data_IF_512802301789
#
_entry.id   IF_512802301789
#
_cell.length_a   1.000
_cell.length_b   1.000
_cell.length_c   1.000
_cell.angle_alpha   90.00
_cell.angle_beta   90.00
_cell.angle_gamma   90.00
#
_symmetry.space_group_name_H-M   'P 1'
#
loop_
_entity.id
_entity.type
_entity.pdbx_description
1 polymer ?
#
# COMPACT_ATOMS: atom_id res chain seq x y z
N UNK A 1 -13.72 14.66 4.19
CA UNK A 1 -12.85 14.67 3.42
C UNK A 1 -11.83 13.77 3.12
N UNK A 2 -11.56 13.60 2.26
CA UNK A 2 -10.49 12.28 1.93
C UNK A 2 -9.09 12.45 2.72
N UNK A 3 -8.66 11.57 3.79
CA UNK A 3 -7.40 11.74 4.65
C UNK A 3 -6.11 11.48 3.63
N UNK A 4 -5.31 11.75 3.76
CA UNK A 4 -3.83 10.88 3.50
C UNK A 4 -3.69 9.25 3.40
N UNK A 5 -4.65 8.82 4.67
CA UNK A 5 -4.99 7.28 4.54
C UNK A 5 -5.83 6.70 3.14
N UNK A 6 -6.60 7.51 3.47
CA UNK A 6 -8.25 7.43 2.34
C UNK A 6 -7.18 6.86 0.89
N UNK A 7 -6.09 8.41 0.23
CA UNK A 7 -5.29 8.12 -0.82
C UNK A 7 -4.45 7.14 -0.54
N UNK A 8 -3.71 7.22 0.33
CA UNK A 8 -2.81 5.91 0.20
C UNK A 8 -3.31 4.56 -0.25
N UNK A 9 -5.01 4.28 0.48
CA UNK A 9 -5.33 2.84 0.41
C UNK A 9 -5.84 3.00 -1.54
N UNK A 10 -6.20 4.13 -2.10
CA UNK A 10 -6.30 4.07 -3.38
C UNK A 10 -5.17 4.03 -4.02
N UNK A 11 -4.09 4.29 -3.98
CA UNK A 11 -2.97 4.02 -4.68
C UNK A 11 -2.33 2.49 -4.85
N UNK A 12 -2.16 2.35 -3.82
CA UNK A 12 -2.13 0.52 -3.40
C UNK A 12 -3.13 -0.10 -4.43
N UNK A 13 -4.42 0.12 -4.42
CA UNK A 13 -5.46 -0.25 -5.07
C UNK A 13 -4.91 -0.18 -7.03
N UNK A 14 -4.87 0.83 -7.07
CA UNK A 14 -4.52 1.78 -8.44
C UNK A 14 -3.40 0.81 -9.09
N UNK A 15 -1.89 0.81 -8.36
CA UNK A 15 -1.01 -0.52 -8.26
C UNK A 15 -1.38 -1.81 -8.31
N UNK A 16 -2.15 -2.32 -7.78
CA UNK A 16 -2.78 -3.83 -7.73
C UNK A 16 -3.60 -3.86 -9.03
N UNK A 17 -4.25 -3.23 -9.30
CA UNK A 17 -5.09 -3.76 -10.71
C UNK A 17 -4.11 -4.04 -11.98
N UNK A 18 -3.45 -3.18 -11.83
CA UNK A 18 -1.88 -3.62 -13.05
C UNK A 18 -1.36 -4.63 -12.91
N UNK A 19 -1.79 -5.60 -11.44
CA UNK A 19 -1.03 -6.74 -11.30
C UNK A 19 -1.91 -7.90 -12.48
N UNK A 20 -3.05 -7.76 -12.79
CA UNK A 20 -4.17 -8.96 -12.92
C UNK A 20 -3.73 -9.86 -13.90
N UNK A 21 -2.52 -9.67 -14.78
CA UNK A 21 -2.65 -9.97 -16.18
C UNK A 21 -1.17 -10.93 -16.46
N UNK A 22 -0.60 -11.21 -15.15
CA UNK A 22 0.34 -12.42 -15.17
C UNK A 22 1.51 -12.43 -15.66
N UNK A 23 2.05 -11.12 -16.57
CA UNK A 23 2.95 -10.61 -16.67
C UNK A 23 3.87 -10.09 -15.61
N UNK A 24 5.00 -9.38 -15.40
CA UNK A 24 5.63 -8.71 -14.93
C UNK A 24 5.12 -7.23 -15.06
N UNK A 25 3.76 -7.06 -14.28
CA UNK A 25 3.77 -5.47 -14.84
C UNK A 25 4.28 -4.46 -14.18
N UNK A 26 5.27 -4.06 -14.37
CA UNK A 26 6.09 -2.87 -12.81
C UNK A 26 4.99 -2.06 -12.54
N UNK A 27 4.78 -2.74 -11.18
CA UNK A 27 4.04 -1.69 -10.20
C UNK A 27 4.36 0.20 -10.71
N UNK A 28 3.29 0.67 -10.74
CA UNK A 28 3.68 1.98 -11.10
C UNK A 28 4.21 3.33 -10.01
N UNK A 29 5.01 2.57 -9.22
CA UNK A 29 5.44 2.95 -8.16
C UNK A 29 4.45 4.45 -7.56
N UNK A 30 3.14 4.20 -7.60
CA UNK A 30 2.29 5.23 -6.89
C UNK A 30 2.52 5.47 -5.50
N UNK A 31 1.52 4.09 -4.89
CA UNK A 31 2.07 3.92 -3.69
C UNK A 31 3.43 4.84 -2.93
N UNK A 32 4.35 4.27 -3.74
CA UNK A 32 5.83 4.26 -3.30
C UNK A 32 5.73 6.01 -3.29
N UNK A 33 5.31 6.97 -4.55
CA UNK A 33 5.40 7.98 -4.30
C UNK A 33 4.73 8.83 -3.35
N UNK A 34 3.56 8.60 -3.59
CA UNK A 34 2.68 8.80 -2.46
C UNK A 34 3.28 8.67 -0.76
N UNK A 35 3.94 7.25 -0.71
CA UNK A 35 4.82 7.71 0.85
C UNK A 35 5.38 8.64 0.96
N UNK A 36 6.51 8.40 0.66
CA UNK A 36 7.50 9.42 0.45
C UNK A 36 7.00 10.88 0.31
N UNK A 37 5.94 11.21 -0.17
CA UNK A 37 5.50 12.89 -0.42
C UNK A 37 4.64 12.65 0.88
N UNK A 38 3.80 12.14 1.72
CA UNK A 38 2.67 12.04 2.28
C UNK A 38 3.27 11.22 3.66
N UNK A 39 3.99 10.84 4.06
CA UNK A 39 4.83 10.07 5.54
C UNK A 39 4.08 10.84 6.50
N UNK A 40 4.77 11.89 6.59
CA UNK A 40 4.25 12.70 7.56
C UNK A 40 3.00 13.13 8.07
N UNK A 41 2.11 12.81 6.92
CA UNK A 41 0.90 13.20 6.95
C UNK A 41 -0.38 12.01 8.14
N UNK A 42 0.46 10.91 6.97
CA UNK A 42 0.10 9.20 7.49
C UNK A 42 -0.07 9.29 8.78
N UNK A 43 1.65 9.40 9.19
CA UNK A 43 1.89 9.21 10.80
C UNK A 43 1.24 10.13 11.91
N UNK A 44 0.71 11.26 11.28
CA UNK A 44 -0.11 12.14 12.36
C UNK A 44 -1.81 11.59 12.53
N UNK A 45 -1.90 11.23 11.67
CA UNK A 45 -3.15 10.07 11.30
C UNK A 45 -3.32 9.12 11.65
N UNK A 46 -2.18 8.34 11.92
CA UNK A 46 -2.37 6.73 12.97
C UNK A 46 -0.65 6.61 12.23
N UNK A 47 -0.11 6.42 14.03
CA UNK A 47 1.30 5.92 13.70
C UNK A 47 1.73 4.22 13.43
N UNK A 48 0.18 3.51 13.65
CA UNK A 48 0.01 1.86 13.55
C UNK A 48 0.06 1.89 12.01
N UNK A 49 -0.64 3.12 11.42
CA UNK A 49 -0.69 2.86 9.79
C UNK A 49 0.41 3.19 9.20
N UNK A 50 1.31 4.19 9.13
CA UNK A 50 2.81 4.57 9.16
C UNK A 50 3.54 3.36 9.12
N UNK A 51 3.49 2.35 9.76
CA UNK A 51 4.36 0.97 9.92
C UNK A 51 4.15 0.20 8.73
N UNK A 52 2.48 0.26 9.11
CA UNK A 52 2.42 -1.03 8.13
C UNK A 52 2.29 -0.62 6.55
N UNK A 53 2.39 1.03 6.19
CA UNK A 53 2.23 1.29 4.92
C UNK A 53 4.14 1.21 4.50
N UNK A 54 5.35 1.52 5.72
CA UNK A 54 6.28 1.03 4.97
C UNK A 54 6.74 -0.57 4.90
N UNK A 55 5.71 -1.42 5.06
CA UNK A 55 5.74 -2.87 4.78
C UNK A 55 5.01 -3.10 3.49
N UNK A 56 3.92 -2.33 3.59
CA UNK A 56 3.33 -2.38 1.82
C UNK A 56 4.21 -2.11 0.91
N UNK A 57 5.17 -1.18 1.31
CA UNK A 57 6.40 -0.50 -0.15
C UNK A 57 7.43 -1.62 0.03
N UNK A 58 7.99 -2.54 1.02
CA UNK A 58 9.22 -3.28 0.84
C UNK A 58 8.58 -4.60 0.53
N UNK A 59 6.96 -4.68 0.44
CA UNK A 59 6.61 -6.03 -0.65
C UNK A 59 6.51 -5.59 -1.89
N UNK A 60 6.17 -4.59 -2.27
CA UNK A 60 6.36 -4.00 -3.42
C UNK A 60 7.78 -3.81 -4.13
N UNK A 61 8.33 -3.20 -3.68
CA UNK A 61 10.14 -3.52 -3.74
C UNK A 61 10.77 -4.70 -4.42
N UNK A 62 9.73 -6.03 -3.07
CA UNK A 62 10.41 -7.02 -3.26
C UNK A 62 9.30 -8.34 -4.53
N UNK A 63 8.64 -7.79 -5.26
CA UNK A 63 7.84 -7.95 -5.90
C UNK A 63 8.04 -7.36 -7.39
N UNK A 64 8.88 -6.03 -7.30
CA UNK A 64 9.18 -5.86 -8.18
C UNK A 64 10.94 -6.57 -8.35
N UNK A 65 11.50 -6.92 -7.47
CA UNK A 65 12.93 -7.88 -7.96
C UNK A 65 13.12 -8.71 -8.58
N UNK A 66 11.36 -9.32 -8.20
CA UNK A 66 11.71 -10.62 -9.14
C UNK A 66 11.77 -11.90 -7.97
N UNK A 67 11.27 -11.47 -7.08
CA UNK A 67 11.04 -12.33 -5.85
C UNK A 67 9.66 -13.52 -6.03
N UNK A 68 9.01 -14.48 -5.39
CA UNK A 68 7.82 -15.08 -5.46
C UNK A 68 6.60 -14.11 -5.20
N UNK A 69 6.38 -13.52 -6.64
CA UNK A 69 5.09 -12.66 -6.86
C UNK A 69 4.21 -13.21 -6.53
N UNK A 70 3.70 -14.08 -6.14
CA UNK A 70 2.13 -14.45 -5.73
C UNK A 70 2.60 -14.43 -4.06
N UNK A 71 3.35 -14.84 -3.28
CA UNK A 71 3.65 -14.72 -2.14
C UNK A 71 2.95 -12.83 -1.67
N UNK A 72 3.87 -12.55 -2.63
CA UNK A 72 4.12 -11.02 -2.21
C UNK A 72 2.96 -10.28 -2.56
N UNK A 73 2.20 -10.21 -3.59
CA UNK A 73 0.70 -10.18 -4.15
C UNK A 73 -0.41 -10.51 -3.06
N UNK A 74 -0.30 -11.59 -2.13
CA UNK A 74 -1.13 -12.22 -1.14
C UNK A 74 -0.64 -10.90 -0.17
N UNK A 75 0.63 -10.99 0.36
CA UNK A 75 0.99 -10.04 1.41
C UNK A 75 0.61 -8.86 0.89
N UNK A 76 1.03 -8.07 0.21
CA UNK A 76 0.17 -6.79 0.10
C UNK A 76 -1.22 -6.42 0.49
N UNK A 77 -2.14 -7.57 -0.22
CA UNK A 77 -3.38 -7.81 -0.29
C UNK A 77 -3.76 -8.12 1.17
N UNK A 78 -2.90 -8.43 2.16
CA UNK A 78 -3.37 -8.93 3.50
C UNK A 78 -3.03 -7.37 4.08
N UNK A 79 -1.99 -6.55 3.91
CA UNK A 79 -1.38 -5.79 4.54
C UNK A 79 -2.41 -4.48 4.23
N UNK A 80 -3.10 -4.51 2.46
CA UNK A 80 -3.86 -3.25 2.32
C UNK A 80 -5.40 -3.41 3.29
N UNK A 81 -5.79 -4.56 3.22
CA UNK A 81 -6.96 -4.93 4.29
C UNK A 81 -6.50 -4.84 5.49
N UNK A 82 -6.04 -4.76 6.39
CA UNK A 82 -5.43 -4.48 7.73
C UNK A 82 -5.35 -3.04 7.70
N UNK A 83 -4.51 -2.50 7.21
CA UNK A 83 -4.57 -0.70 7.28
C UNK A 83 -6.01 -0.58 6.77
N UNK A 84 -6.75 -0.70 5.96
CA UNK A 84 -8.39 -0.94 5.68
C UNK A 84 -9.36 -0.36 7.12
N UNK A 85 -8.76 -1.81 7.52
CA UNK A 85 -9.85 -2.07 9.02
C UNK A 85 -9.38 -0.74 9.81
N UNK A 86 -8.11 -0.68 9.99
CA UNK A 86 -7.83 0.45 11.23
C UNK A 86 -8.26 1.32 10.97
N UNK A 87 -7.62 2.00 9.80
CA UNK A 87 -9.05 3.26 8.86
C UNK A 87 -10.41 3.72 9.59
N UNK A 88 -11.21 2.32 8.89
CA UNK A 88 -12.52 2.61 9.63
C UNK A 88 -13.20 2.45 11.22
N UNK A 89 -11.86 1.97 11.28
CA UNK A 89 -11.74 1.85 13.39
C UNK A 89 -11.41 2.81 13.47
N UNK A 90 -11.06 4.34 12.76
CA UNK A 90 -10.52 5.56 12.96
C UNK A 90 -11.44 6.16 12.81
N UNK A 91 -12.72 6.35 11.68
CA UNK A 91 -13.30 7.21 11.39
C UNK A 91 -14.90 7.27 12.07
N UNK A 92 -14.96 5.30 13.38
CA UNK A 92 -16.15 5.52 13.85
C UNK A 92 -16.10 6.28 15.45
#
# INVERSE_FOLDING_TARGET
MATAIDNFLMEIEEDLKNFRNGDAVRTTGRAENFLLDHADEIEKESEEIFDLAFDVQTEFAELQSGADNRKRLAEIRRLYKEIKSIQESIED
#
